data_IF_301131029257
#
_entry.id   IF_301131029257
#
_cell.length_a   1.000
_cell.length_b   1.000
_cell.length_c   1.000
_cell.angle_alpha   90.00
_cell.angle_beta   90.00
_cell.angle_gamma   90.00
#
_symmetry.space_group_name_H-M   'P 1'
#
loop_
_entity.id
_entity.type
_entity.pdbx_description
1 polymer ?
#
# COMPACT_ATOMS: atom_id res chain seq x y z
N UNK A 1 -18.38 9.13 3.77
CA UNK A 1 -17.97 8.98 5.53
C UNK A 1 -19.12 8.27 6.35
N UNK A 2 -18.75 7.79 7.16
CA UNK A 2 -19.14 7.28 8.30
C UNK A 2 -18.25 7.25 9.82
N UNK A 3 -19.38 6.92 10.37
CA UNK A 3 -19.18 7.53 12.07
C UNK A 3 -18.88 6.11 12.17
N UNK A 4 -18.57 6.32 13.88
CA UNK A 4 -17.82 4.85 14.26
C UNK A 4 -19.04 3.81 14.33
N UNK A 5 -19.97 4.44 14.33
CA UNK A 5 -21.22 3.03 14.55
C UNK A 5 -22.11 3.20 13.32
N UNK A 6 -21.46 3.76 12.46
CA UNK A 6 -22.26 3.35 10.85
C UNK A 6 -23.21 4.51 10.33
N UNK A 7 -23.19 4.83 11.25
CA UNK A 7 -24.10 6.64 10.53
C UNK A 7 -23.08 7.41 9.75
N UNK A 8 -23.98 7.48 8.87
CA UNK A 8 -23.56 8.29 7.26
C UNK A 8 -23.51 10.22 7.99
N UNK A 9 -22.19 10.22 7.87
CA UNK A 9 -21.87 11.76 8.51
C UNK A 9 -21.41 12.86 6.98
N UNK A 10 -21.65 12.07 6.32
CA UNK A 10 -21.43 12.71 4.61
C UNK A 10 -21.25 11.75 3.86
N UNK A 11 -22.38 12.02 3.03
CA UNK A 11 -22.27 11.08 1.37
C UNK A 11 -22.07 12.38 0.46
N UNK A 12 -21.03 11.94 -0.72
CA UNK A 12 -21.32 12.83 -2.07
C UNK A 12 -21.09 11.82 -3.29
N UNK A 13 -21.90 11.58 -3.75
CA UNK A 13 -22.67 10.82 -5.16
C UNK A 13 -21.87 11.52 -6.46
N UNK A 14 -21.38 10.85 -6.86
CA UNK A 14 -20.49 11.13 -8.16
C UNK A 14 -21.49 11.31 -9.12
N UNK A 15 -21.34 12.29 -10.08
CA UNK A 15 -22.38 12.63 -11.21
C UNK A 15 -21.77 12.17 -12.53
N UNK A 16 -20.53 11.60 -12.61
CA UNK A 16 -19.95 10.75 -13.23
C UNK A 16 -19.33 11.59 -14.68
N UNK A 17 -18.67 12.66 -13.93
CA UNK A 17 -18.26 13.26 -14.68
C UNK A 17 -17.04 14.05 -14.06
N UNK A 18 -16.56 13.12 -13.14
CA UNK A 18 -15.44 13.56 -12.42
C UNK A 18 -14.01 12.63 -13.46
N UNK A 19 -13.44 13.88 -13.60
CA UNK A 19 -12.26 13.57 -15.09
C UNK A 19 -11.25 12.98 -14.11
N UNK A 20 -11.18 11.75 -13.18
CA UNK A 20 -10.12 11.51 -12.10
C UNK A 20 -10.68 9.95 -12.10
N UNK A 21 -10.43 9.14 -13.03
CA UNK A 21 -11.27 7.82 -13.09
C UNK A 21 -9.82 7.11 -12.36
N UNK A 22 -10.66 5.99 -11.09
CA UNK A 22 -9.53 4.92 -10.80
C UNK A 22 -8.82 3.98 -11.73
N UNK A 23 -7.61 3.46 -11.65
CA UNK A 23 -7.36 2.61 -12.55
C UNK A 23 -5.92 2.01 -11.52
N UNK A 24 -6.73 0.11 -11.97
CA UNK A 24 -5.68 -0.94 -11.33
C UNK A 24 -4.64 -0.22 -11.10
N UNK A 25 -3.51 -0.37 -10.25
CA UNK A 25 -2.27 -0.51 -10.44
C UNK A 25 -1.31 -1.25 -11.09
N UNK A 26 -1.94 -2.32 -11.64
CA UNK A 26 -1.54 -3.24 -12.71
C UNK A 26 -1.88 -3.38 -14.45
N UNK A 27 -3.29 -2.45 -14.47
CA UNK A 27 -2.92 -1.88 -15.77
C UNK A 27 -2.85 -0.64 -15.63
N UNK A 28 -2.21 0.29 -14.77
CA UNK A 28 -1.32 1.39 -15.34
C UNK A 28 0.12 0.66 -15.00
N UNK A 29 1.03 -0.12 -14.55
CA UNK A 29 2.43 -1.03 -15.03
C UNK A 29 1.86 -0.99 -16.45
N UNK A 30 1.27 -1.79 -16.98
CA UNK A 30 0.85 -2.34 -18.48
C UNK A 30 0.87 -1.51 -19.62
N UNK A 31 0.02 -0.46 -18.75
CA UNK A 31 0.06 0.68 -19.89
C UNK A 31 1.62 1.07 -20.01
N UNK A 32 2.26 1.38 -18.87
CA UNK A 32 3.41 2.25 -19.02
C UNK A 32 4.50 1.34 -19.93
N UNK A 33 4.70 0.18 -19.17
CA UNK A 33 5.32 -1.48 -19.86
C UNK A 33 5.47 -1.16 -21.52
N UNK A 34 3.91 -1.23 -21.61
CA UNK A 34 3.34 -1.63 -23.52
C UNK A 34 3.70 -0.43 -24.22
N UNK A 35 4.12 1.00 -23.59
CA UNK A 35 4.89 2.06 -24.55
C UNK A 35 5.85 2.55 -24.47
N UNK A 36 6.76 1.19 -24.00
CA UNK A 36 7.96 1.79 -24.28
C UNK A 36 8.75 0.23 -24.78
N UNK A 37 10.30 0.05 -25.49
CA UNK A 37 10.40 -0.93 -26.19
C UNK A 37 10.61 -2.33 -24.96
N UNK A 38 11.28 -3.57 -25.56
CA UNK A 38 10.93 -4.83 -24.96
C UNK A 38 12.35 -4.69 -23.92
N UNK A 39 13.38 -3.85 -24.55
CA UNK A 39 14.33 -4.21 -24.11
C UNK A 39 15.12 -3.12 -22.96
N UNK A 40 13.70 -2.52 -22.94
CA UNK A 40 13.72 -1.10 -21.99
C UNK A 40 13.66 -1.09 -20.30
N UNK A 41 13.42 -2.55 -20.00
CA UNK A 41 13.32 -2.66 -18.65
C UNK A 41 14.00 -4.01 -18.64
N UNK A 42 15.21 -4.26 -17.60
CA UNK A 42 15.58 -5.52 -17.57
C UNK A 42 14.74 -6.39 -16.03
N UNK A 43 14.27 -6.97 -16.25
CA UNK A 43 13.87 -7.78 -15.03
C UNK A 43 14.82 -8.44 -14.09
N UNK A 44 14.33 -9.01 -13.05
CA UNK A 44 15.22 -9.68 -11.40
C UNK A 44 16.31 -8.69 -11.68
N UNK A 45 16.45 -7.39 -11.63
CA UNK A 45 17.75 -6.74 -11.51
C UNK A 45 17.13 -5.72 -10.15
N UNK A 46 17.79 -6.56 -8.61
CA UNK A 46 17.63 -5.71 -7.68
C UNK A 46 18.79 -4.74 -7.37
N UNK A 47 18.74 -3.61 -7.38
CA UNK A 47 20.10 -2.58 -6.87
C UNK A 47 20.83 -3.29 -5.63
N UNK A 48 21.84 -3.16 -5.49
CA UNK A 48 22.63 -3.81 -4.18
C UNK A 48 23.13 -2.31 -3.89
N UNK A 49 23.99 -1.56 -4.48
CA UNK A 49 24.33 -0.57 -4.15
C UNK A 49 25.44 0.55 -5.37
N UNK A 50 25.62 1.56 -5.53
CA UNK A 50 26.05 2.35 -6.65
C UNK A 50 27.37 3.28 -5.74
N UNK A 51 28.58 3.34 -6.87
CA UNK A 51 29.73 3.87 -6.58
C UNK A 51 29.71 5.29 -8.26
N UNK A 52 29.87 5.87 -7.17
CA UNK A 52 30.62 6.94 -8.63
C UNK A 52 32.09 7.26 -8.80
N UNK A 53 32.42 6.82 -10.21
CA UNK A 53 33.58 6.53 -10.70
C UNK A 53 34.17 7.67 -11.23
N UNK A 54 33.48 8.92 -10.84
CA UNK A 54 34.16 10.10 -11.49
C UNK A 54 33.92 10.71 -13.22
N UNK A 55 33.78 11.90 -13.06
CA UNK A 55 33.93 12.34 -15.04
C UNK A 55 32.10 11.74 -14.98
N UNK A 56 31.38 11.59 -14.54
CA UNK A 56 29.70 11.74 -14.81
C UNK A 56 29.75 9.81 -14.69
N UNK A 57 30.56 9.30 -14.51
CA UNK A 57 29.80 7.98 -14.64
C UNK A 57 29.74 6.91 -13.04
N UNK A 58 28.70 6.30 -13.09
CA UNK A 58 28.27 5.60 -12.11
C UNK A 58 28.64 4.02 -12.03
N UNK A 59 29.06 3.24 -11.49
CA UNK A 59 29.09 1.73 -11.25
C UNK A 59 27.58 1.45 -10.51
N UNK A 60 26.88 0.17 -10.87
CA UNK A 60 25.88 0.05 -10.49
C UNK A 60 26.01 -1.40 -10.27
N UNK A 61 26.08 -2.07 -9.13
CA UNK A 61 25.76 -3.53 -8.54
C UNK A 61 24.64 -3.75 -7.95
N UNK A 62 24.17 -5.28 -8.42
CA UNK A 62 23.02 -5.75 -8.36
C UNK A 62 23.08 -7.06 -7.95
N UNK A 63 22.37 -7.32 -6.94
CA UNK A 63 22.14 -8.76 -5.65
C UNK A 63 22.45 -9.94 -6.58
N UNK A 64 22.17 -9.66 -7.85
CA UNK A 64 23.07 -11.19 -8.64
C UNK A 64 24.41 -11.28 -9.14
N UNK A 65 25.74 -10.03 -8.58
CA UNK A 65 26.67 -9.76 -8.68
C UNK A 65 27.09 -9.88 -10.06
N UNK A 66 26.22 -8.92 -11.20
CA UNK A 66 26.07 -8.27 -12.16
C UNK A 66 26.60 -6.73 -11.69
N UNK A 67 27.75 -6.11 -12.71
CA UNK A 67 27.46 -4.74 -12.77
C UNK A 67 27.08 -3.99 -14.17
N UNK A 68 26.71 -2.75 -13.58
CA UNK A 68 26.82 -1.69 -14.89
C UNK A 68 27.21 -0.78 -14.92
N UNK A 69 27.72 0.10 -16.16
CA UNK A 69 28.00 1.22 -15.65
C UNK A 69 27.39 2.78 -16.30
N UNK A 70 27.04 3.58 -15.82
CA UNK A 70 25.99 4.89 -17.10
C UNK A 70 26.74 5.83 -16.41
N UNK A 71 26.47 7.29 -17.40
CA UNK A 71 27.12 8.38 -17.58
C UNK A 71 25.80 9.18 -17.09
N UNK A 72 24.34 8.65 -16.95
CA UNK A 72 23.65 9.47 -16.54
C UNK A 72 22.61 8.25 -15.56
N UNK A 73 22.47 8.90 -14.43
CA UNK A 73 21.53 7.58 -13.22
C UNK A 73 19.91 8.29 -12.89
N UNK A 74 19.22 7.73 -12.76
CA UNK A 74 18.14 8.89 -12.61
C UNK A 74 17.31 7.58 -11.02
N UNK A 75 17.26 7.90 -10.42
CA UNK A 75 16.88 7.61 -8.74
C UNK A 75 15.45 7.42 -8.85
N UNK A 76 14.80 5.96 -9.48
CA UNK A 76 13.43 6.20 -9.58
C UNK A 76 13.25 4.64 -8.96
N UNK A 77 14.35 4.20 -7.57
CA UNK A 77 14.08 2.75 -6.78
C UNK A 77 13.15 2.91 -5.05
N UNK A 78 12.10 3.92 -5.57
CA UNK A 78 11.43 3.80 -4.10
C UNK A 78 11.63 4.58 -3.02
N UNK A 79 10.94 4.54 -1.96
CA UNK A 79 11.62 4.90 -0.36
C UNK A 79 12.61 4.47 0.36
N UNK A 80 12.97 3.36 0.15
CA UNK A 80 14.75 2.79 0.64
C UNK A 80 15.40 2.82 -0.52
N UNK A 81 15.21 3.46 -1.38
CA UNK A 81 16.28 4.42 -2.52
C UNK A 81 17.72 3.81 -2.39
N UNK A 82 19.10 3.56 -3.45
CA UNK A 82 19.82 2.98 -2.81
C UNK A 82 20.76 4.05 -3.68
N UNK A 83 20.35 5.03 -4.54
CA UNK A 83 20.71 6.30 -5.10
C UNK A 83 20.54 7.44 -4.57
N UNK A 84 19.52 7.88 -3.56
CA UNK A 84 19.30 8.68 -2.84
C UNK A 84 20.74 9.43 -2.14
N UNK A 85 21.40 8.36 -1.69
CA UNK A 85 22.55 9.24 -1.07
C UNK A 85 23.78 9.67 -1.74
N UNK A 86 23.87 9.50 -3.04
CA UNK A 86 24.68 10.46 -3.94
C UNK A 86 24.32 11.50 -3.59
N UNK A 87 23.01 11.83 -3.59
CA UNK A 87 22.39 13.16 -3.86
C UNK A 87 22.23 14.01 -2.23
N UNK A 88 21.82 13.33 -1.18
CA UNK A 88 21.14 13.63 -0.24
C UNK A 88 21.58 12.43 1.12
N UNK A 89 21.92 13.34 2.47
CA UNK A 89 22.29 12.31 3.36
C UNK A 89 20.67 12.11 4.09
N UNK A 90 20.36 12.31 3.75
CA UNK A 90 18.71 12.39 4.35
C UNK A 90 17.94 11.25 4.01
N UNK A 91 17.84 10.54 5.30
CA UNK A 91 16.90 9.29 5.54
C UNK A 91 15.40 9.19 5.68
N UNK A 92 14.90 7.91 5.08
CA UNK A 92 13.36 8.42 5.62
C UNK A 92 13.12 8.25 7.04
N UNK A 93 11.89 8.27 7.61
CA UNK A 93 11.44 8.35 8.68
C UNK A 93 10.40 8.03 9.35
N UNK A 94 9.98 7.20 10.31
CA UNK A 94 8.39 6.63 10.38
C UNK A 94 8.08 7.71 11.33
N UNK A 95 6.40 8.30 10.43
CA UNK A 95 5.52 9.42 10.92
C UNK A 95 5.01 8.98 12.12
N UNK A 96 4.92 7.64 12.68
CA UNK A 96 3.79 7.04 13.75
C UNK A 96 2.94 6.62 13.11
N UNK A 97 2.57 6.58 11.95
CA UNK A 97 1.52 5.45 10.98
C UNK A 97 1.47 4.35 10.10
N UNK A 98 1.17 3.16 10.82
CA UNK A 98 1.54 2.06 10.01
C UNK A 98 0.06 1.61 9.01
N UNK A 99 -0.10 1.32 7.49
CA UNK A 99 -1.36 0.81 7.18
C UNK A 99 -1.01 -0.24 6.95
N UNK A 100 -2.44 -0.87 6.96
CA UNK A 100 -2.80 -2.41 6.56
C UNK A 100 -3.62 -2.65 5.99
N UNK A 101 -3.55 -3.40 4.91
CA UNK A 101 -4.11 -3.62 3.61
C UNK A 101 -5.06 -5.15 3.94
N UNK A 102 -6.12 -4.97 3.35
CA UNK A 102 -7.33 -6.12 3.49
C UNK A 102 -7.71 -6.17 2.34
N UNK A 103 -8.14 -7.29 1.77
CA UNK A 103 -9.57 -7.21 0.65
C UNK A 103 -10.64 -7.97 1.09
N UNK A 104 -11.86 -8.01 0.56
CA UNK A 104 -13.15 -8.71 0.48
C UNK A 104 -13.15 -8.60 -1.01
N UNK A 105 -13.78 -9.93 -1.27
CA UNK A 105 -13.96 -10.13 -2.64
C UNK A 105 -15.98 -10.53 -2.85
N UNK A 106 -16.42 -10.88 -4.13
CA UNK A 106 -17.56 -11.26 -4.05
C UNK A 106 -18.41 -10.37 -3.67
N UNK A 107 -18.40 -9.11 -2.84
CA UNK A 107 -18.88 -8.52 -1.89
C UNK A 107 -20.27 -8.13 -1.78
N UNK A 108 -20.78 -8.20 -2.85
CA UNK A 108 -22.32 -8.23 -3.23
C UNK A 108 -22.95 -9.45 -2.55
N UNK A 109 -22.11 -10.53 -2.50
CA UNK A 109 -23.23 -11.77 -2.34
C UNK A 109 -22.54 -12.26 -1.17
N UNK A 110 -21.24 -12.55 -0.56
CA UNK A 110 -20.68 -12.94 0.67
C UNK A 110 -20.31 -11.38 1.64
N UNK A 111 -20.50 -10.35 1.30
CA UNK A 111 -20.53 -9.37 2.72
C UNK A 111 -21.53 -7.97 1.96
N UNK A 112 -22.80 -8.50 1.98
CA UNK A 112 -23.57 -7.46 1.32
C UNK A 112 -23.88 -6.16 2.31
N UNK A 113 -24.03 -6.57 3.61
CA UNK A 113 -24.37 -5.28 4.75
C UNK A 113 -23.16 -4.28 4.68
N UNK A 114 -21.80 -4.75 4.44
CA UNK A 114 -20.09 -4.64 4.61
C UNK A 114 -20.27 -3.46 3.01
N UNK A 115 -20.78 -4.22 1.86
CA UNK A 115 -20.75 -3.43 0.42
C UNK A 115 -22.22 -2.25 0.14
N UNK A 116 -22.97 -2.26 0.95
CA UNK A 116 -23.89 -1.51 0.90
C UNK A 116 -23.28 -0.24 1.93
N UNK A 117 -22.47 -0.65 2.95
CA UNK A 117 -21.93 0.71 3.39
C UNK A 117 -20.58 1.41 2.82
N UNK A 118 -20.24 0.52 2.08
CA UNK A 118 -19.36 1.62 1.55
C UNK A 118 -19.61 1.84 0.10
N UNK A 119 -20.79 1.32 -0.46
CA UNK A 119 -21.03 1.84 -1.56
C UNK A 119 -20.28 1.67 -3.06
N UNK A 120 -20.87 2.32 -4.20
CA UNK A 120 -20.02 2.19 -5.15
C UNK A 120 -18.48 3.15 -5.29
N UNK A 121 -18.03 3.60 -4.03
CA UNK A 121 -17.33 4.24 -4.69
C UNK A 121 -16.33 4.16 -3.41
N UNK A 122 -15.82 5.59 -2.76
CA UNK A 122 -14.45 5.56 -1.28
C UNK A 122 -15.29 5.32 -0.19
N UNK A 123 -14.89 5.01 0.88
CA UNK A 123 -15.65 4.86 1.98
C UNK A 123 -14.27 5.18 2.72
N UNK A 124 -14.96 6.01 3.63
CA UNK A 124 -13.58 6.69 5.03
C UNK A 124 -14.86 6.79 6.21
N UNK A 125 -14.10 5.93 7.68
CA UNK A 125 -14.62 6.13 8.60
C UNK A 125 -13.42 6.64 9.03
N UNK A 126 -13.17 7.73 9.89
CA UNK A 126 -12.02 8.33 10.89
C UNK A 126 -12.05 8.42 12.55
N UNK A 127 -11.31 8.16 12.82
CA UNK A 127 -11.57 8.26 14.59
C UNK A 127 -9.53 8.85 14.86
N UNK A 128 -9.58 9.36 15.93
CA UNK A 128 -8.99 9.33 16.35
C UNK A 128 -7.76 8.40 16.61
N UNK A 129 -6.40 8.20 16.32
CA UNK A 129 -5.35 7.01 16.03
C UNK A 129 -6.02 5.83 15.30
N UNK A 130 -7.18 6.27 14.51
CA UNK A 130 -7.55 5.12 13.74
C UNK A 130 -8.24 5.57 11.85
N UNK A 131 -7.43 5.43 10.90
CA UNK A 131 -8.35 6.00 9.78
C UNK A 131 -8.81 4.58 9.11
N UNK A 132 -9.75 3.82 8.91
CA UNK A 132 -10.73 3.50 7.76
C UNK A 132 -11.09 3.59 6.27
N UNK A 133 -10.57 3.32 5.45
CA UNK A 133 -10.44 3.96 4.15
C UNK A 133 -10.99 2.80 3.08
N UNK A 134 -11.78 2.34 2.49
CA UNK A 134 -12.17 1.17 1.32
C UNK A 134 -13.04 1.93 0.51
N UNK A 135 -12.25 1.47 -0.70
CA UNK A 135 -13.21 2.06 -1.90
C UNK A 135 -13.10 0.18 -2.86
N UNK A 136 -14.71 0.14 -3.55
CA UNK A 136 -14.63 -0.30 -4.67
C UNK A 136 -14.03 -0.57 -5.92
N UNK A 137 -13.58 -1.43 -6.06
CA UNK A 137 -12.71 -2.28 -7.52
C UNK A 137 -13.74 -2.51 -8.22
N UNK A 138 -13.60 -2.77 -9.58
CA UNK A 138 -13.87 -3.88 -10.35
C UNK A 138 -13.59 -5.23 -10.06
N UNK A 139 -14.70 -6.10 -10.56
CA UNK A 139 -15.02 -7.64 -9.84
C UNK A 139 -15.75 -7.81 -8.74
N UNK A 140 -16.53 -6.61 -8.08
CA UNK A 140 -16.98 -6.92 -6.58
C UNK A 140 -16.00 -6.96 -5.68
N UNK A 141 -14.98 -5.81 -5.72
CA UNK A 141 -13.78 -6.35 -4.59
C UNK A 141 -13.48 -4.82 -3.46
N UNK A 142 -13.68 -4.98 -2.34
CA UNK A 142 -13.57 -4.00 -1.32
C UNK A 142 -12.19 -4.08 -1.08
N UNK A 143 -11.62 -3.18 -1.42
CA UNK A 143 -10.20 -2.83 -1.25
C UNK A 143 -9.84 -1.84 -0.27
N UNK A 144 -9.13 -2.34 1.71
CA UNK A 144 -9.75 -1.37 2.72
C UNK A 144 -7.97 -1.26 3.17
N UNK A 145 -7.98 -0.04 3.44
CA UNK A 145 -6.46 0.65 4.17
C UNK A 145 -7.07 0.86 5.50
N UNK A 146 -6.32 0.52 6.84
CA UNK A 146 -6.41 0.31 8.29
C UNK A 146 -5.70 1.60 8.60
N UNK A 147 -5.52 3.08 8.41
CA UNK A 147 -4.35 3.69 8.82
C UNK A 147 -4.63 3.87 10.78
N UNK A 148 -3.24 3.15 11.65
CA UNK A 148 -3.33 3.20 12.59
C UNK A 148 -1.91 3.89 13.38
N UNK A 149 -2.49 4.77 14.17
CA UNK A 149 -1.29 5.79 14.72
C UNK A 149 -0.42 4.20 15.92
N UNK A 150 0.53 4.05 15.62
CA UNK A 150 1.14 3.12 16.32
C UNK A 150 2.96 3.51 16.38
N UNK A 151 3.84 2.59 17.65
CA UNK A 151 4.67 2.46 17.33
C UNK A 151 5.50 1.65 15.74
N UNK A 152 6.71 2.02 15.70
CA UNK A 152 7.29 1.01 14.19
C UNK A 152 7.28 -0.28 14.58
N UNK A 153 7.44 -0.62 15.74
CA UNK A 153 7.12 -2.45 16.02
C UNK A 153 5.94 -2.70 15.91
N UNK A 154 4.74 -2.22 15.94
CA UNK A 154 3.53 -3.02 16.67
C UNK A 154 3.15 -3.91 15.80
N UNK A 155 3.08 -3.98 14.62
CA UNK A 155 3.20 -4.87 12.98
C UNK A 155 4.32 -6.24 13.21
N UNK A 156 5.45 -5.88 14.51
CA UNK A 156 6.24 -6.96 13.86
C UNK A 156 5.62 -8.24 14.09
N UNK A 157 6.27 -9.38 12.93
CA UNK A 157 6.07 -10.47 12.67
C UNK A 157 4.39 -10.81 12.22
N UNK A 158 3.64 -9.57 11.53
CA UNK A 158 2.52 -9.72 10.85
C UNK A 158 2.83 -9.91 9.21
N UNK A 159 4.07 -10.27 8.86
CA UNK A 159 4.63 -10.46 7.76
C UNK A 159 4.60 -11.97 7.64
N UNK A 160 4.67 -12.87 9.02
CA UNK A 160 4.87 -14.28 9.01
C UNK A 160 3.55 -14.92 7.95
N UNK A 161 3.15 -14.28 7.25
CA UNK A 161 2.05 -15.02 6.30
C UNK A 161 1.05 -15.75 7.66
N UNK A 162 0.46 -15.27 8.32
CA UNK A 162 -0.16 -16.17 9.35
C UNK A 162 -1.85 -15.02 9.49
N UNK A 163 -2.22 -15.16 8.69
CA UNK A 163 -3.42 -14.75 8.68
C UNK A 163 -4.28 -14.60 10.10
N UNK A 164 -4.35 -15.43 10.63
CA UNK A 164 -5.02 -15.45 11.44
C UNK A 164 -4.30 -14.85 12.78
N UNK A 165 -2.69 -14.64 13.03
CA UNK A 165 -2.50 -13.85 14.19
C UNK A 165 -2.43 -12.32 13.93
N UNK A 166 -2.28 -11.98 12.53
CA UNK A 166 -2.64 -10.65 11.93
C UNK A 166 -3.94 -9.95 12.14
N UNK A 167 -4.64 -10.93 12.28
CA UNK A 167 -6.46 -10.61 11.80
C UNK A 167 -6.47 -10.24 13.79
N UNK A 168 -5.65 -11.47 14.74
CA UNK A 168 -5.90 -10.74 16.27
C UNK A 168 -5.46 -10.50 16.74
N UNK A 169 -4.11 -9.56 16.27
CA UNK A 169 -3.17 -8.65 16.33
C UNK A 169 -4.22 -7.63 15.89
N UNK A 170 -4.79 -7.32 14.88
CA UNK A 170 -5.96 -6.05 14.28
C UNK A 170 -7.37 -5.58 15.31
N UNK A 171 -8.12 -6.86 15.38
CA UNK A 171 -9.03 -6.82 15.89
C UNK A 171 -9.42 -5.91 17.12
N UNK A 172 -8.11 -5.79 18.24
CA UNK A 172 -8.83 -4.37 19.33
C UNK A 172 -9.16 -2.99 18.63
N UNK A 173 -7.91 -2.96 17.84
CA UNK A 173 -7.69 -1.66 16.88
C UNK A 173 -9.17 -1.07 16.70
N UNK A 174 -10.42 -2.28 16.36
CA UNK A 174 -11.60 -1.72 15.82
C UNK A 174 -12.88 -2.17 16.89
N UNK A 175 -12.32 -2.48 18.16
CA UNK A 175 -13.85 -2.28 19.18
C UNK A 175 -13.90 -0.69 19.09
N UNK A 176 -15.37 -1.48 18.79
CA UNK A 176 -16.82 -0.46 19.13
C UNK A 176 -17.16 0.53 17.82
N UNK A 177 -16.36 -0.14 16.78
CA UNK A 177 -16.88 0.03 15.21
C UNK A 177 -17.93 -1.08 15.21
N UNK A 178 -18.64 -0.32 14.08
CA UNK A 178 -20.17 -1.08 13.50
C UNK A 178 -19.47 -2.09 12.65
N UNK A 179 -20.80 -3.15 12.94
CA UNK A 179 -20.24 -4.10 12.55
C UNK A 179 -19.68 -4.10 10.61
N UNK A 180 -20.20 -3.59 9.68
CA UNK A 180 -20.31 -3.45 8.87
C UNK A 180 -18.32 -2.82 8.25
N UNK A 181 -17.95 -2.02 9.31
CA UNK A 181 -16.69 -1.29 9.16
C UNK A 181 -15.45 -2.52 10.14
N UNK A 182 -15.95 -3.18 10.93
CA UNK A 182 -14.78 -4.32 11.84
C UNK A 182 -14.56 -5.91 10.37
N UNK A 183 -16.09 -5.73 9.73
CA UNK A 183 -15.90 -6.77 8.38
C UNK A 183 -15.05 -6.99 7.43
N UNK A 184 -14.70 -5.28 6.73
CA UNK A 184 -13.63 -4.91 6.30
C UNK A 184 -12.05 -5.51 6.48
N UNK A 185 -11.96 -5.81 7.80
CA UNK A 185 -10.78 -6.49 8.09
C UNK A 185 -10.71 -8.37 8.99
N UNK A 186 -11.54 -7.88 9.32
CA UNK A 186 -11.95 -9.43 10.05
C UNK A 186 -12.26 -10.62 9.13
N UNK A 187 -13.24 -10.14 8.19
CA UNK A 187 -13.76 -11.33 6.99
C UNK A 187 -12.52 -11.20 5.65
N UNK A 188 -11.24 -10.74 5.71
CA UNK A 188 -10.63 -10.40 4.76
C UNK A 188 -10.02 -11.65 4.29
N UNK A 189 -10.54 -12.16 3.15
CA UNK A 189 -9.95 -13.28 1.93
C UNK A 189 -8.34 -13.23 1.90
N UNK A 190 -7.93 -12.40 2.26
CA UNK A 190 -6.16 -12.41 2.21
C UNK A 190 -5.65 -11.53 3.46
N UNK A 191 -4.49 -12.50 4.18
CA UNK A 191 -3.46 -12.21 5.02
C UNK A 191 -3.76 -10.64 5.70
N UNK A 192 -3.91 -10.38 6.63
CA UNK A 192 -4.07 -8.39 6.86
C UNK A 192 -2.51 -8.29 6.50
N UNK A 193 -2.12 -7.39 5.57
CA UNK A 193 -0.86 -6.80 5.56
C UNK A 193 -0.29 -5.66 5.78
N UNK A 194 0.70 -5.71 6.46
CA UNK A 194 1.13 -4.25 7.35
C UNK A 194 2.18 -3.77 6.60
N UNK A 195 2.06 -2.58 6.08
CA UNK A 195 2.81 -1.52 5.46
C UNK A 195 3.68 -0.90 6.19
N UNK A 196 4.55 -1.49 7.04
CA UNK A 196 5.01 -0.59 7.98
C UNK A 196 7.21 -0.91 7.76
N UNK A 197 7.99 0.39 7.54
CA UNK A 197 9.12 0.05 7.57
C UNK A 197 9.63 -1.45 8.61
N UNK A 198 10.55 -1.94 7.61
CA UNK A 198 11.50 -3.35 8.58
C UNK A 198 12.46 -2.52 9.02
N UNK A 199 13.31 -3.04 10.21
CA UNK A 199 14.47 -2.73 10.62
C UNK A 199 15.66 -3.02 9.52
N UNK A 200 15.62 -4.27 8.71
CA UNK A 200 15.86 -4.14 7.66
C UNK A 200 16.17 -3.51 6.43
N UNK A 201 15.48 -2.31 6.28
CA UNK A 201 15.06 -1.60 5.42
C UNK A 201 15.94 0.02 5.40
N UNK A 202 16.53 -0.20 6.59
CA UNK A 202 17.43 0.86 7.17
C UNK A 202 18.84 0.52 7.36
N UNK A 203 19.04 -1.07 7.08
CA UNK A 203 20.31 -1.10 6.91
C UNK A 203 20.90 -1.85 5.05
#
# INVERSE_FOLDING_TARGET
>A
MLGRHGAVLLDLPSNGTGGRPEALRSDLRRMLLESQPEEAVQWSKKLDGVIALGGGWHELRVTDGSTTATHLLVGADGAWSKIRPLLSSATAEYIGTTFVETYLHDVDVLHPATAIAAGAGALFALAPGLGIFAHREAGGILHTYAALNCPLGWSAGMDSGDAAAATERLAPEFDGRAPALTALMADSDTAPAASAPRASDWT
#
